data_IF_460751779153
#
_entry.id   IF_460751779153
#
_cell.length_a   1.000
_cell.length_b   1.000
_cell.length_c   1.000
_cell.angle_alpha   90.00
_cell.angle_beta   90.00
_cell.angle_gamma   90.00
#
_symmetry.space_group_name_H-M   'P 1'
#
loop_
_entity.id
_entity.type
_entity.pdbx_description
1 polymer ?
#
# COMPACT_ATOMS: atom_id res chain seq x y z
N UNK A 1 -39.57 -26.68 -50.83
CA UNK A 1 -39.49 -25.51 -50.93
C UNK A 1 -37.88 -24.55 -50.51
N UNK A 2 -36.88 -24.50 -51.21
CA UNK A 2 -36.54 -23.55 -52.34
C UNK A 2 -36.48 -22.25 -51.28
N UNK A 3 -35.15 -21.82 -51.06
CA UNK A 3 -34.43 -20.95 -52.25
C UNK A 3 -33.08 -21.18 -51.43
N UNK A 4 -31.97 -20.60 -52.23
CA UNK A 4 -30.59 -20.11 -52.06
C UNK A 4 -30.53 -18.72 -51.55
N UNK A 5 -29.32 -18.49 -50.73
CA UNK A 5 -28.79 -17.12 -50.96
C UNK A 5 -27.12 -17.62 -50.70
N UNK A 6 -26.95 -17.54 -51.68
CA UNK A 6 -24.93 -16.82 -51.55
C UNK A 6 -24.71 -15.83 -51.38
N UNK A 7 -23.56 -15.45 -50.37
CA UNK A 7 -22.77 -13.94 -50.96
C UNK A 7 -22.05 -14.34 -49.58
N UNK A 8 -20.46 -14.73 -50.52
CA UNK A 8 -19.37 -13.84 -49.80
C UNK A 8 -18.16 -14.03 -51.47
N UNK A 9 -17.16 -12.96 -51.28
CA UNK A 9 -16.39 -12.10 -50.68
C UNK A 9 -16.38 -11.02 -50.93
N UNK A 10 -16.21 -9.70 -50.64
CA UNK A 10 -15.28 -8.35 -51.41
C UNK A 10 -14.11 -8.05 -50.09
N UNK A 11 -12.99 -8.18 -50.78
CA UNK A 11 -11.63 -7.84 -51.31
C UNK A 11 -11.28 -7.00 -51.55
N UNK A 12 -11.02 -5.57 -51.26
CA UNK A 12 -10.30 -4.55 -51.74
C UNK A 12 -9.26 -4.13 -50.94
N UNK A 13 -7.77 -3.96 -50.90
CA UNK A 13 -7.24 -3.39 -51.69
C UNK A 13 -6.37 -1.77 -51.62
N UNK A 14 -5.62 -1.59 -51.23
CA UNK A 14 -4.13 -0.85 -51.54
C UNK A 14 -4.96 0.94 -51.40
N UNK A 15 -4.08 1.02 -50.55
CA UNK A 15 -3.08 2.69 -51.11
C UNK A 15 -2.01 3.01 -49.78
N UNK A 16 -0.45 3.23 -50.37
CA UNK A 16 0.48 3.34 -49.81
C UNK A 16 0.47 4.70 -49.02
N UNK A 17 1.08 5.29 -47.90
CA UNK A 17 2.12 6.34 -48.87
C UNK A 17 3.60 5.88 -47.46
N UNK A 18 4.64 6.32 -48.27
CA UNK A 18 5.72 6.32 -47.31
C UNK A 18 6.08 7.80 -47.56
N UNK A 19 6.56 8.65 -46.49
CA UNK A 19 7.74 9.18 -46.64
C UNK A 19 8.64 9.07 -45.31
N UNK A 20 9.64 8.63 -45.03
CA UNK A 20 10.80 8.54 -45.65
C UNK A 20 11.57 9.87 -45.26
N UNK A 21 12.45 10.41 -44.42
CA UNK A 21 13.56 10.69 -44.57
C UNK A 21 13.63 12.49 -44.63
N UNK A 22 14.81 12.95 -43.73
CA UNK A 22 15.65 13.92 -44.25
C UNK A 22 16.26 14.82 -42.84
N UNK A 23 17.35 14.47 -41.47
CA UNK A 23 18.35 14.64 -41.46
C UNK A 23 18.70 15.79 -41.26
N UNK A 24 19.74 16.76 -40.41
CA UNK A 24 20.63 17.56 -39.64
C UNK A 24 19.86 18.48 -38.75
N UNK A 25 20.35 19.05 -37.29
CA UNK A 25 21.95 19.55 -37.74
C UNK A 25 22.16 19.24 -36.19
N UNK A 26 23.87 19.02 -35.96
CA UNK A 26 24.88 19.11 -34.98
C UNK A 26 25.19 20.57 -34.15
N UNK A 27 24.77 20.45 -33.31
CA UNK A 27 25.95 21.74 -32.33
C UNK A 27 26.02 21.07 -31.24
N UNK A 28 27.13 20.54 -30.41
CA UNK A 28 28.38 21.27 -29.91
C UNK A 28 28.19 21.38 -28.36
N UNK A 29 29.27 20.73 -27.74
CA UNK A 29 29.46 21.52 -26.02
C UNK A 29 30.02 22.88 -26.03
N UNK A 30 29.91 23.21 -24.45
CA UNK A 30 30.72 23.81 -23.98
C UNK A 30 31.05 23.71 -22.41
N UNK A 31 31.57 23.17 -22.13
CA UNK A 31 32.56 22.71 -20.59
C UNK A 31 32.06 23.56 -19.53
N UNK A 32 32.56 22.87 -18.43
CA UNK A 32 32.76 23.90 -17.18
C UNK A 32 31.70 24.84 -16.25
N UNK A 33 31.37 24.56 -14.70
CA UNK A 33 32.54 24.99 -13.98
C UNK A 33 32.19 24.16 -12.68
N UNK A 34 32.69 23.82 -11.90
CA UNK A 34 32.02 23.60 -10.17
C UNK A 34 33.53 24.00 -9.66
N UNK A 35 33.96 24.00 -8.15
CA UNK A 35 32.97 24.22 -7.01
C UNK A 35 33.65 25.41 -6.61
N UNK A 36 33.13 26.48 -5.32
CA UNK A 36 33.81 26.40 -4.44
C UNK A 36 33.76 25.56 -2.80
N UNK A 37 34.83 25.21 -2.45
CA UNK A 37 34.69 24.74 -0.92
C UNK A 37 35.18 26.06 -0.16
N UNK A 38 34.87 26.24 1.35
CA UNK A 38 35.63 26.54 2.72
C UNK A 38 35.16 26.40 3.58
N UNK A 39 35.03 25.46 4.57
CA UNK A 39 35.32 25.40 6.00
C UNK A 39 36.49 26.73 6.54
N UNK A 40 36.51 26.97 8.15
CA UNK A 40 36.59 25.69 8.64
C UNK A 40 36.18 26.12 10.27
N UNK A 41 36.27 25.34 11.30
CA UNK A 41 37.16 25.16 12.42
C UNK A 41 35.91 25.78 13.91
N UNK A 42 35.07 24.86 14.37
CA UNK A 42 35.08 24.63 16.01
C UNK A 42 35.45 25.41 16.78
N UNK A 43 33.66 24.96 17.95
CA UNK A 43 33.98 25.35 19.27
C UNK A 43 33.15 26.26 20.11
N UNK A 44 32.50 25.28 20.46
CA UNK A 44 31.69 26.02 22.60
C UNK A 44 30.96 27.15 22.96
N UNK A 45 29.90 26.83 23.38
CA UNK A 45 28.68 27.38 24.17
C UNK A 45 28.07 28.78 24.51
N UNK A 46 27.20 29.25 24.70
CA UNK A 46 25.63 28.86 25.70
C UNK A 46 25.02 30.01 25.33
N UNK A 47 23.57 29.41 25.96
CA UNK A 47 22.81 30.11 26.56
C UNK A 47 21.82 31.38 26.06
N UNK A 48 20.85 31.33 26.37
CA UNK A 48 19.37 31.16 26.98
C UNK A 48 18.44 31.61 26.35
N UNK A 49 17.11 31.55 26.27
CA UNK A 49 16.29 31.19 26.93
C UNK A 49 14.33 30.70 26.03
N UNK A 50 13.52 30.28 26.90
CA UNK A 50 12.20 30.27 26.68
C UNK A 50 11.48 29.92 25.39
N UNK A 51 10.78 29.08 25.03
CA UNK A 51 9.82 28.63 26.62
C UNK A 51 9.19 27.60 25.66
N UNK A 52 9.38 25.95 26.69
CA UNK A 52 9.06 24.78 26.25
C UNK A 52 6.93 24.30 26.43
N UNK A 53 6.63 24.04 26.34
CA UNK A 53 5.76 23.33 27.23
C UNK A 53 5.58 21.91 26.93
N UNK A 54 5.22 21.28 28.35
CA UNK A 54 5.99 19.49 28.12
C UNK A 54 5.28 18.81 27.37
N UNK A 55 5.78 18.07 26.80
CA UNK A 55 5.24 16.80 26.15
C UNK A 55 5.35 15.82 27.57
N UNK A 56 4.67 14.96 27.58
CA UNK A 56 4.46 14.05 28.69
C UNK A 56 5.31 12.75 28.28
N UNK A 57 7.01 12.60 28.62
CA UNK A 57 7.75 11.61 28.22
C UNK A 57 6.81 10.48 28.89
N UNK A 58 6.37 9.33 28.13
CA UNK A 58 6.05 8.41 28.57
C UNK A 58 6.99 7.28 27.72
N UNK A 59 7.56 6.63 29.04
CA UNK A 59 9.02 5.53 28.39
C UNK A 59 8.38 4.36 27.27
N UNK A 60 9.19 4.16 26.52
CA UNK A 60 8.95 3.01 25.71
C UNK A 60 8.87 1.81 26.42
N UNK A 61 7.97 1.31 26.86
CA UNK A 61 7.42 -0.28 27.23
C UNK A 61 8.02 -0.98 26.21
N UNK A 62 8.54 -1.95 26.47
CA UNK A 62 9.40 -3.02 25.79
C UNK A 62 7.91 -3.62 24.77
N UNK A 63 8.09 -3.85 23.85
CA UNK A 63 7.08 -4.13 22.84
C UNK A 63 7.38 -5.71 22.94
N UNK A 64 7.27 -6.75 23.48
CA UNK A 64 7.98 -7.76 22.78
C UNK A 64 6.66 -8.74 21.83
N UNK A 65 6.72 -9.06 21.07
CA UNK A 65 6.19 -9.57 19.80
C UNK A 65 5.04 -10.33 20.85
N UNK A 66 3.55 -9.94 21.26
CA UNK A 66 2.62 -10.77 21.30
C UNK A 66 2.26 -11.36 20.50
N UNK A 67 2.62 -12.84 20.02
CA UNK A 67 2.06 -13.84 19.23
C UNK A 67 1.08 -14.03 19.86
N UNK A 68 -0.15 -14.03 19.87
CA UNK A 68 -1.64 -14.48 20.55
C UNK A 68 -1.85 -15.55 19.66
N UNK A 69 -2.18 -16.68 19.85
CA UNK A 69 -3.50 -17.45 18.99
C UNK A 69 -4.79 -17.11 19.20
N UNK A 70 -4.85 -16.13 19.64
CA UNK A 70 -6.11 -15.68 19.55
C UNK A 70 -6.20 -14.20 19.08
N UNK A 71 -6.97 -14.77 17.57
CA UNK A 71 -6.56 -13.24 16.63
C UNK A 71 -7.62 -12.17 17.41
N UNK A 72 -7.86 -12.14 18.34
CA UNK A 72 -9.02 -11.07 19.46
C UNK A 72 -7.80 -10.24 20.08
N UNK A 73 -7.05 -10.81 20.80
CA UNK A 73 -6.54 -10.17 22.50
C UNK A 73 -5.75 -9.06 21.63
N UNK A 74 -4.85 -9.04 21.07
CA UNK A 74 -3.76 -7.79 20.32
C UNK A 74 -4.36 -6.98 19.73
N UNK A 75 -4.91 -7.27 18.34
CA UNK A 75 -6.08 -6.65 17.73
C UNK A 75 -7.04 -5.91 18.67
N UNK A 76 -7.91 -6.36 19.24
CA UNK A 76 -8.57 -5.14 20.36
C UNK A 76 -7.77 -4.84 21.24
N UNK A 77 -7.05 -5.22 22.22
CA UNK A 77 -6.43 -4.14 22.45
C UNK A 77 -5.65 -2.97 21.80
N UNK A 78 -5.14 -3.10 20.41
CA UNK A 78 -5.08 -2.07 20.04
C UNK A 78 -5.85 -0.95 19.23
N UNK A 79 -7.49 -1.57 18.85
CA UNK A 79 -8.61 -0.72 19.01
C UNK A 79 -8.52 -0.32 20.03
N UNK A 80 -9.03 -0.34 21.31
CA UNK A 80 -9.10 -0.02 22.51
C UNK A 80 -8.35 1.35 23.27
N UNK A 81 -6.74 1.26 22.50
CA UNK A 81 -6.00 2.66 22.30
C UNK A 81 -6.27 3.55 21.68
N UNK A 82 -6.95 3.51 20.46
CA UNK A 82 -7.49 4.21 19.52
C UNK A 82 -8.70 5.61 19.64
N UNK A 83 -8.75 6.37 18.72
CA UNK A 83 -9.77 7.65 18.89
C UNK A 83 -11.03 6.47 18.44
N UNK A 84 -11.94 7.61 19.12
CA UNK A 84 -13.72 6.68 18.53
C UNK A 84 -13.91 6.44 17.35
N UNK A 85 -13.69 7.18 16.69
CA UNK A 85 -13.60 7.41 14.89
C UNK A 85 -12.95 6.49 14.14
N UNK A 86 -11.83 6.16 14.75
CA UNK A 86 -10.74 4.69 13.95
C UNK A 86 -10.67 3.63 15.37
N UNK A 87 -11.74 3.80 15.94
CA UNK A 87 -12.16 2.25 16.33
C UNK A 87 -13.56 1.65 15.23
N UNK A 88 -14.23 3.09 15.02
CA UNK A 88 -15.22 2.46 14.54
C UNK A 88 -15.15 1.44 12.70
N UNK A 89 -13.74 2.54 12.65
CA UNK A 89 -13.28 1.65 11.07
C UNK A 89 -12.03 0.41 11.23
N UNK A 90 -11.60 0.44 12.13
CA UNK A 90 -10.60 -0.79 12.74
C UNK A 90 -11.27 -2.17 12.88
N UNK A 91 -12.06 -1.59 13.80
CA UNK A 91 -13.42 -2.86 14.55
C UNK A 91 -14.11 -3.33 13.26
N UNK A 92 -14.89 -3.46 12.77
CA UNK A 92 -15.45 -3.59 11.37
C UNK A 92 -14.39 -4.19 10.51
N UNK A 93 -12.93 -3.66 9.81
CA UNK A 93 -12.35 -4.05 9.21
C UNK A 93 -11.47 -5.44 9.86
N UNK A 94 -11.09 -5.32 11.22
CA UNK A 94 -10.42 -6.54 12.14
C UNK A 94 -11.77 -8.18 11.77
N UNK A 95 -12.84 -7.87 12.07
CA UNK A 95 -14.10 -8.57 12.13
C UNK A 95 -14.41 -8.93 11.19
N UNK A 96 -13.89 -7.97 9.44
CA UNK A 96 -14.07 -8.55 7.99
C UNK A 96 -13.00 -9.39 8.04
N UNK A 97 -11.83 -9.12 8.03
CA UNK A 97 -10.40 -9.84 7.94
C UNK A 97 -10.86 -11.11 8.99
N UNK A 98 -10.95 -11.15 10.20
CA UNK A 98 -11.09 -12.63 10.73
C UNK A 98 -12.18 -13.30 9.65
N UNK A 99 -13.05 -12.77 9.25
CA UNK A 99 -14.55 -13.35 8.75
C UNK A 99 -14.23 -14.09 7.58
N UNK A 100 -13.61 -13.44 6.88
CA UNK A 100 -12.38 -13.75 5.43
C UNK A 100 -11.33 -14.53 5.52
N UNK A 101 -11.23 -14.75 6.41
CA UNK A 101 -9.23 -15.51 6.49
C UNK A 101 -9.63 -16.06 8.20
N UNK A 102 -10.13 -16.74 8.40
CA UNK A 102 -10.72 -17.51 9.60
C UNK A 102 -9.32 -18.52 10.10
N UNK A 103 -8.54 -18.78 9.10
CA UNK A 103 -6.69 -19.99 8.98
C UNK A 103 -5.67 -18.41 9.57
N UNK A 104 -6.48 -17.55 9.69
CA UNK A 104 -4.85 -16.07 9.33
C UNK A 104 -4.80 -16.22 11.25
N UNK A 105 -3.56 -15.82 11.31
CA UNK A 105 -2.78 -15.15 12.60
C UNK A 105 -2.68 -13.47 12.58
N UNK A 106 -3.04 -13.09 13.84
CA UNK A 106 -2.53 -11.42 13.68
C UNK A 106 -1.91 -11.01 15.25
N UNK A 107 -0.71 -10.40 14.55
CA UNK A 107 0.08 -10.43 15.20
C UNK A 107 0.30 -8.66 15.14
N UNK A 108 0.92 -7.96 16.87
CA UNK A 108 1.39 -6.61 16.52
C UNK A 108 2.89 -6.20 15.82
N UNK A 109 3.05 -5.69 14.54
CA UNK A 109 4.41 -5.32 14.26
C UNK A 109 4.70 -3.81 13.93
N UNK A 110 5.56 -3.37 14.74
CA UNK A 110 5.54 -2.01 14.64
C UNK A 110 5.12 -0.82 15.06
N UNK A 111 4.32 -1.60 15.64
CA UNK A 111 2.87 -0.38 16.62
C UNK A 111 1.69 -0.82 15.83
N UNK A 112 1.24 -1.70 14.55
CA UNK A 112 0.39 -1.86 14.03
C UNK A 112 -0.10 -3.61 13.90
N UNK A 113 -1.02 -3.53 13.76
CA UNK A 113 -1.61 -4.90 13.55
C UNK A 113 -1.37 -5.98 12.08
N UNK A 114 -0.84 -6.71 11.79
CA UNK A 114 -0.51 -7.52 10.79
C UNK A 114 -1.45 -9.06 10.85
N UNK A 115 -1.67 -9.53 9.68
CA UNK A 115 -2.48 -10.71 9.23
C UNK A 115 -1.18 -11.21 8.65
N UNK A 116 -1.71 -12.60 9.02
CA UNK A 116 -0.60 -13.67 8.41
C UNK A 116 -1.30 -15.46 8.32
N UNK A 117 -0.39 -15.44 6.46
CA UNK A 117 -1.46 -16.55 6.06
C UNK A 117 -0.41 -17.25 4.99
N UNK A 118 0.12 -17.75 5.37
CA UNK A 118 1.66 -18.15 4.48
C UNK A 118 2.38 -16.95 4.12
N UNK A 119 2.49 -15.84 5.26
CA UNK A 119 3.01 -14.82 5.22
C UNK A 119 1.80 -13.95 5.38
N UNK A 120 3.00 -12.59 5.80
CA UNK A 120 2.09 -11.19 5.80
C UNK A 120 1.22 -11.05 4.92
N UNK A 121 -0.34 -11.34 4.64
CA UNK A 121 -0.71 -10.34 3.69
C UNK A 121 -1.75 -9.41 3.42
N UNK A 122 -2.09 -9.00 5.13
CA UNK A 122 -2.55 -7.65 5.45
C UNK A 122 -1.86 -6.78 6.57
N UNK A 123 -1.88 -5.21 6.54
CA UNK A 123 -1.57 -4.27 7.56
C UNK A 123 -2.66 -3.18 7.48
N UNK A 124 -3.30 -3.25 9.36
CA UNK A 124 -3.60 -1.90 9.56
C UNK A 124 -2.90 -1.27 9.83
N UNK A 125 -2.75 -0.09 9.52
CA UNK A 125 -2.53 1.12 10.21
C UNK A 125 -3.40 2.30 10.50
N UNK A 126 -3.54 3.36 11.82
CA UNK A 126 -4.20 3.77 11.45
C UNK A 126 -3.09 5.15 11.67
N UNK A 127 -3.70 6.50 11.38
CA UNK A 127 -3.12 7.82 11.05
C UNK A 127 -4.52 9.14 12.05
N UNK A 128 -3.56 10.22 11.90
CA UNK A 128 -4.79 11.03 12.71
C UNK A 128 -5.42 11.68 11.69
N UNK A 129 -5.74 11.58 10.44
CA UNK A 129 -6.69 11.77 9.78
C UNK A 129 -7.64 10.29 8.84
N UNK A 130 -6.68 9.31 8.99
CA UNK A 130 -6.95 8.01 7.89
C UNK A 130 -6.76 7.08 8.55
N UNK A 131 -7.36 5.65 8.09
CA UNK A 131 -6.78 4.24 8.51
C UNK A 131 -6.56 3.69 7.37
N UNK A 132 -5.05 3.06 7.69
CA UNK A 132 -4.88 2.78 6.01
C UNK A 132 -5.13 0.95 6.13
N UNK A 133 -5.53 0.66 5.22
CA UNK A 133 -5.43 -1.26 5.24
C UNK A 133 -4.37 -1.58 3.51
N UNK A 134 -3.45 -2.05 3.76
CA UNK A 134 -2.44 -2.44 3.01
C UNK A 134 -2.25 -4.20 2.57
N UNK A 135 -1.91 -4.03 1.50
CA UNK A 135 -1.80 -5.54 1.25
C UNK A 135 -0.79 -5.88 0.46
N UNK A 136 0.56 -6.59 1.20
CA UNK A 136 1.88 -6.57 0.47
C UNK A 136 2.09 -6.97 -0.96
N UNK A 137 1.07 -8.11 -1.46
CA UNK A 137 0.83 -8.40 -2.87
C UNK A 137 0.33 -7.18 -3.41
N UNK A 138 -0.37 -6.15 -3.44
CA UNK A 138 -0.77 -5.03 -3.61
C UNK A 138 -1.30 -5.44 -5.24
N UNK A 139 0.24 -5.18 -5.89
CA UNK A 139 0.41 -4.65 -7.56
C UNK A 139 0.32 -6.31 -8.10
N UNK A 140 -0.16 -7.28 -7.26
CA UNK A 140 -0.60 -8.55 -7.72
C UNK A 140 -2.01 -9.04 -7.81
N UNK A 141 -2.66 -7.95 -7.06
CA UNK A 141 -4.22 -7.52 -6.97
C UNK A 141 -5.02 -7.24 -8.09
N UNK A 142 -6.14 -7.79 -8.43
CA UNK A 142 -6.99 -7.34 -10.15
C UNK A 142 -7.63 -6.42 -9.91
N UNK A 143 -7.73 -6.08 -8.48
CA UNK A 143 -8.26 -4.36 -8.16
C UNK A 143 -9.92 -4.22 -8.74
N UNK A 144 -10.71 -4.83 -8.69
CA UNK A 144 -11.69 -4.28 -9.71
C UNK A 144 -12.39 -3.63 -9.60
N UNK A 145 -12.45 -2.30 -8.74
CA UNK A 145 -12.72 -1.30 -8.28
C UNK A 145 -11.97 -0.30 -8.46
N UNK A 146 -10.68 -0.41 -8.68
CA UNK A 146 -9.90 0.19 -8.69
C UNK A 146 -9.39 1.04 -7.35
N UNK A 147 -9.84 0.66 -6.18
CA UNK A 147 -9.47 1.25 -4.30
C UNK A 147 -8.30 1.46 -4.28
N UNK A 148 -7.44 0.43 -4.64
CA UNK A 148 -5.72 0.25 -4.22
C UNK A 148 -5.10 1.30 -4.78
N UNK A 149 -5.04 2.35 -3.86
CA UNK A 149 -3.19 3.29 -3.95
C UNK A 149 -2.41 2.81 -3.64
N UNK A 150 -1.11 2.77 -4.78
CA UNK A 150 0.36 2.42 -4.19
C UNK A 150 1.20 2.34 -5.85
N UNK A 151 1.77 1.32 -5.51
CA UNK A 151 3.16 0.80 -6.65
C UNK A 151 2.27 -0.14 -7.64
N UNK A 152 2.39 -0.31 -8.60
CA UNK A 152 1.91 -0.92 -9.56
C UNK A 152 2.79 -2.38 -8.95
N UNK A 153 4.11 -2.96 -8.62
CA UNK A 153 4.64 -3.98 -8.30
C UNK A 153 4.69 -4.42 -7.33
N UNK A 154 4.35 -3.64 -6.29
CA UNK A 154 4.74 -3.64 -4.75
C UNK A 154 3.44 -3.42 -4.25
N UNK A 155 3.74 -2.88 -2.83
CA UNK A 155 2.63 -3.20 -1.88
C UNK A 155 1.50 -1.73 -2.26
N UNK A 156 -0.18 -2.10 -1.96
CA UNK A 156 -0.76 -1.31 -2.22
C UNK A 156 -1.69 -1.59 -0.90
N UNK A 157 -2.83 -0.22 -0.88
CA UNK A 157 -3.35 0.30 0.49
C UNK A 157 -4.61 0.76 -0.22
N UNK A 158 -5.65 1.00 0.89
CA UNK A 158 -7.08 1.46 0.87
C UNK A 158 -6.66 2.57 2.05
N UNK A 159 -7.19 3.78 2.03
CA UNK A 159 -7.40 4.80 2.94
C UNK A 159 -8.47 5.09 3.03
N UNK A 160 -9.05 5.21 4.66
CA UNK A 160 -10.49 5.24 4.79
C UNK A 160 -10.76 6.65 5.90
N UNK A 161 -11.24 7.48 5.29
CA UNK A 161 -11.67 8.46 6.24
C UNK A 161 -12.93 8.66 7.65
N UNK A 162 -12.20 9.59 8.39
CA UNK A 162 -13.57 9.30 9.34
C UNK A 162 -14.85 9.74 8.73
N UNK A 163 -16.03 9.14 8.94
CA UNK A 163 -17.43 8.98 8.19
C UNK A 163 -17.64 8.25 6.57
N UNK A 164 -16.63 7.69 6.54
CA UNK A 164 -16.45 6.80 5.13
C UNK A 164 -17.24 5.33 5.59
N UNK A 165 -17.72 4.56 4.97
CA UNK A 165 -18.35 3.26 4.85
C UNK A 165 -16.73 2.42 4.59
N UNK A 166 -16.78 1.54 5.13
CA UNK A 166 -16.32 0.31 4.55
C UNK A 166 -16.38 -0.22 3.43
N UNK A 167 -15.60 -0.60 1.96
CA UNK A 167 -15.65 -0.61 0.78
C UNK A 167 -16.42 -1.82 0.51
N UNK A 168 -17.15 -2.02 -0.14
CA UNK A 168 -18.01 -4.05 -0.18
C UNK A 168 -17.17 -4.82 -0.72
N UNK A 169 -16.08 -4.30 -1.86
CA UNK A 169 -15.03 -5.12 -2.63
C UNK A 169 -13.70 -5.31 -1.29
N UNK A 170 -13.49 -4.76 0.30
CA UNK A 170 -12.91 -5.03 0.55
C UNK A 170 -12.66 -6.96 0.80
N UNK A 171 -14.27 -7.45 1.11
CA UNK A 171 -13.94 -8.76 1.14
C UNK A 171 -13.15 -9.49 -0.10
N UNK A 172 -13.44 -9.26 -1.23
CA UNK A 172 -12.86 -9.52 -2.47
C UNK A 172 -11.51 -9.70 -2.56
N UNK A 173 -11.07 -8.63 -1.84
CA UNK A 173 -9.23 -7.73 -1.88
C UNK A 173 -8.69 -8.57 -0.70
N UNK A 174 -9.16 -9.01 -0.21
CA UNK A 174 -8.52 -10.35 1.02
C UNK A 174 -8.74 -11.37 0.88
N UNK A 175 -9.64 -12.05 0.11
CA UNK A 175 -9.38 -13.55 -0.64
C UNK A 175 -8.76 -13.19 -1.52
N UNK A 176 -8.24 -12.24 -2.30
CA UNK A 176 -7.36 -12.48 -3.45
C UNK A 176 -6.21 -12.05 -3.00
N UNK A 177 -5.47 -11.77 -1.87
CA UNK A 177 -4.28 -11.39 -1.09
C UNK A 177 -4.41 -13.09 -0.57
N UNK A 178 -4.98 -13.52 -0.15
CA UNK A 178 -4.85 -14.78 0.67
C UNK A 178 -4.31 -15.87 0.10
N UNK A 179 -4.86 -16.13 -1.47
CA UNK A 179 -4.63 -16.38 -2.48
C UNK A 179 -3.33 -16.21 -3.00
N UNK A 180 -3.31 -15.02 -3.54
CA UNK A 180 -1.48 -14.91 -3.87
C UNK A 180 -0.86 -15.50 -2.62
N UNK A 181 -0.76 -15.22 -1.15
CA UNK A 181 0.06 -15.78 0.07
C UNK A 181 -0.09 -17.27 -0.18
N UNK A 182 -0.89 -17.55 -0.81
CA UNK A 182 -1.28 -19.21 -0.71
C UNK A 182 -0.38 -20.24 -2.11
N UNK A 183 -0.25 -18.93 -3.45
CA UNK A 183 0.00 -19.72 -4.66
C UNK A 183 1.65 -19.16 -4.25
N UNK A 184 2.18 -18.10 -4.16
CA UNK A 184 3.37 -17.64 -4.15
C UNK A 184 4.13 -17.52 -2.30
N UNK A 185 3.73 -17.82 -1.89
CA UNK A 185 4.49 -18.09 -0.33
C UNK A 185 4.77 -16.78 0.34
N UNK A 186 4.97 -16.59 1.24
CA UNK A 186 5.90 -15.52 2.51
C UNK A 186 6.17 -14.02 1.54
N UNK A 187 5.92 -13.31 1.11
CA UNK A 187 6.19 -11.76 0.58
C UNK A 187 7.33 -11.60 0.87
N UNK A 188 7.80 -11.73 2.10
CA UNK A 188 9.11 -11.36 3.10
C UNK A 188 10.31 -11.95 2.25
N UNK A 189 10.14 -13.31 2.17
CA UNK A 189 11.00 -14.32 1.44
C UNK A 189 11.29 -14.23 0.45
N UNK A 190 12.46 -13.83 -0.75
CA UNK A 190 13.45 -14.07 -1.57
C UNK A 190 13.54 -15.22 -2.18
#
# INVERSE_FOLDING_TARGET
MATAKKSAPRKAAMKNSTSKTATSKKHEAPKKVAPPKKAPTARKSSSKDRSERPVPKLAPAQVTPQTSSAQGSAVDAFVARMEGWQQDIVRPLAALIAKEAPGASAYIKWGHPVWDHAGPFALVKAAKAHVTLGFWRGGQMRDADGILEGDSDGMRYVRIQSGQRLPASLAALVHEALALNQKHGDPLKR
#
